data_IF_102529557376
#
_entry.id   IF_102529557376
#
_cell.length_a   1.000
_cell.length_b   1.000
_cell.length_c   1.000
_cell.angle_alpha   90.00
_cell.angle_beta   90.00
_cell.angle_gamma   90.00
#
_symmetry.space_group_name_H-M   'P 1'
#
loop_
_entity.id
_entity.type
_entity.pdbx_description
1 polymer ?
#
# COMPACT_ATOMS: atom_id res chain seq x y z
N UNK A 1 -2.97 -39.11 0.30
CA UNK A 1 -1.94 -38.35 -0.90
C UNK A 1 -2.15 -37.16 -1.63
N UNK A 2 -3.25 -36.86 -1.63
CA UNK A 2 -3.42 -35.91 -2.36
C UNK A 2 -3.90 -34.33 -1.77
N UNK A 3 -3.45 -34.03 -1.11
CA UNK A 3 -3.44 -32.42 -0.42
C UNK A 3 -2.24 -32.05 -0.27
N UNK A 4 -0.86 -32.46 -0.94
CA UNK A 4 0.41 -32.36 -1.01
C UNK A 4 1.07 -31.70 -2.60
N UNK A 5 0.04 -31.71 -3.61
CA UNK A 5 0.69 -31.48 -4.93
C UNK A 5 0.81 -29.75 -4.74
N UNK A 6 2.25 -29.33 -4.77
CA UNK A 6 2.21 -27.93 -5.29
C UNK A 6 1.96 -27.86 -6.73
N UNK A 7 1.57 -28.52 -7.61
CA UNK A 7 1.34 -27.95 -9.41
C UNK A 7 -0.23 -27.71 -8.79
N UNK A 8 -1.03 -28.04 -7.83
CA UNK A 8 -2.79 -27.70 -7.87
C UNK A 8 -2.82 -26.93 -7.17
N UNK A 9 -1.63 -26.30 -5.90
CA UNK A 9 -1.51 -24.91 -5.91
C UNK A 9 -1.58 -23.70 -7.06
N UNK A 10 -0.59 -24.05 -7.58
CA UNK A 10 -0.52 -22.98 -8.61
C UNK A 10 -1.11 -22.69 -9.94
N UNK A 11 -2.01 -24.40 -9.78
CA UNK A 11 -3.42 -23.90 -10.93
C UNK A 11 -4.66 -23.41 -10.21
N UNK A 12 -4.40 -23.25 -8.65
CA UNK A 12 -5.76 -21.93 -8.34
C UNK A 12 -6.67 -21.11 -8.92
N UNK A 13 -5.31 -20.69 -9.02
CA UNK A 13 -5.76 -18.76 -9.51
C UNK A 13 -6.70 -19.04 -10.90
N UNK A 14 -5.98 -20.03 -11.77
CA UNK A 14 -6.03 -20.11 -13.12
C UNK A 14 -7.65 -20.91 -13.13
N UNK A 15 -7.79 -21.93 -12.37
CA UNK A 15 -8.90 -22.71 -12.14
C UNK A 15 -10.42 -21.90 -11.54
N UNK A 16 -9.78 -20.86 -10.26
CA UNK A 16 -10.78 -19.59 -10.00
C UNK A 16 -11.36 -18.60 -11.35
N UNK A 17 -10.45 -18.13 -11.86
CA UNK A 17 -10.52 -17.34 -12.76
C UNK A 17 -11.36 -18.52 -14.39
N UNK A 18 -11.14 -19.38 -14.74
CA UNK A 18 -12.15 -20.42 -15.41
C UNK A 18 -13.17 -20.26 -15.02
N UNK A 19 -13.41 -20.11 -13.83
CA UNK A 19 -15.34 -20.87 -12.79
C UNK A 19 -16.02 -18.92 -12.96
N UNK A 20 -14.97 -17.84 -12.70
CA UNK A 20 -15.58 -16.97 -11.92
C UNK A 20 -15.19 -15.96 -12.90
N UNK A 21 -14.70 -16.33 -13.86
CA UNK A 21 -13.87 -15.36 -14.64
C UNK A 21 -12.19 -14.50 -14.40
N UNK A 22 -12.12 -13.13 -15.42
CA UNK A 22 -11.13 -12.36 -14.90
C UNK A 22 -10.65 -12.34 -13.80
N UNK A 23 -9.60 -11.77 -12.98
CA UNK A 23 -9.42 -11.67 -11.51
C UNK A 23 -10.06 -10.38 -11.19
N UNK A 24 -9.32 -9.17 -12.18
CA UNK A 24 -10.45 -8.00 -12.50
C UNK A 24 -11.34 -7.35 -12.34
N UNK A 25 -12.39 -8.19 -12.40
CA UNK A 25 -13.50 -8.52 -12.75
C UNK A 25 -14.66 -8.87 -11.64
N UNK A 26 -13.57 -9.75 -10.53
CA UNK A 26 -14.30 -9.74 -9.30
C UNK A 26 -15.08 -8.87 -8.55
N UNK A 27 -16.10 -9.59 -8.24
CA UNK A 27 -17.17 -8.24 -7.48
C UNK A 27 -16.32 -8.46 -5.99
N UNK A 28 -16.87 -7.13 -4.87
CA UNK A 28 -16.42 -7.42 -3.57
C UNK A 28 -17.44 -8.45 -3.23
N UNK A 29 -18.20 -8.68 -3.42
CA UNK A 29 -18.45 -10.12 -2.68
C UNK A 29 -18.40 -11.15 -3.18
N UNK A 30 -17.73 -11.63 -4.31
CA UNK A 30 -17.04 -12.87 -4.80
C UNK A 30 -15.62 -12.71 -4.24
N UNK A 31 -14.86 -11.73 -4.51
CA UNK A 31 -13.54 -11.71 -3.35
C UNK A 31 -13.94 -11.85 -1.73
N UNK A 32 -15.03 -11.30 -1.12
CA UNK A 32 -15.19 -11.56 -0.03
C UNK A 32 -15.68 -13.18 0.49
N UNK A 33 -16.21 -13.68 -0.68
CA UNK A 33 -16.26 -15.46 -0.37
C UNK A 33 -15.42 -16.13 -0.82
N UNK A 34 -14.35 -15.94 -1.62
CA UNK A 34 -13.32 -16.18 -1.44
C UNK A 34 -12.31 -15.98 -0.42
N UNK A 35 -12.17 -15.15 0.42
CA UNK A 35 -11.64 -15.31 1.63
C UNK A 35 -12.09 -15.35 2.35
N UNK A 36 -13.63 -15.58 2.60
CA UNK A 36 -13.83 -16.79 3.60
C UNK A 36 -13.73 -18.16 3.59
N UNK A 37 -13.74 -18.71 2.57
CA UNK A 37 -13.21 -19.88 2.24
C UNK A 37 -11.93 -19.89 2.25
N UNK A 38 -11.02 -19.57 2.03
CA UNK A 38 -9.29 -19.36 2.32
C UNK A 38 -9.12 -19.11 3.61
N UNK A 39 -10.04 -18.35 4.27
CA UNK A 39 -9.48 -18.25 6.10
C UNK A 39 -9.96 -19.16 6.79
N UNK A 40 -10.74 -20.32 6.20
CA UNK A 40 -11.88 -21.39 6.95
C UNK A 40 -10.06 -22.67 6.63
N UNK A 41 -9.46 -22.48 5.40
CA UNK A 41 -8.43 -23.68 5.39
C UNK A 41 -7.06 -22.95 5.61
N UNK A 42 -7.20 -21.75 6.14
CA UNK A 42 -5.23 -20.72 6.93
C UNK A 42 -4.40 -22.27 7.56
N UNK A 43 -5.15 -22.89 8.61
CA UNK A 43 -4.48 -24.17 9.32
C UNK A 43 -3.26 -24.57 8.23
N UNK A 44 -4.00 -24.94 7.02
CA UNK A 44 -3.10 -25.85 5.90
C UNK A 44 -2.90 -25.28 4.91
N UNK A 45 -1.99 -23.67 5.00
CA UNK A 45 -1.73 -22.94 4.61
C UNK A 45 -0.40 -23.02 3.93
N UNK A 46 0.36 -23.97 4.94
CA UNK A 46 1.81 -24.45 5.47
C UNK A 46 1.71 -25.50 4.58
N UNK A 47 1.17 -26.47 3.89
CA UNK A 47 1.10 -27.58 3.45
C UNK A 47 2.67 -27.96 2.36
N UNK A 48 2.86 -26.49 1.30
CA UNK A 48 3.96 -26.77 0.83
C UNK A 48 4.41 -24.99 0.80
N UNK A 49 5.87 -24.58 0.59
CA UNK A 49 5.89 -23.05 -0.30
C UNK A 49 4.55 -22.85 -1.09
N UNK A 50 4.90 -23.28 -1.53
CA UNK A 50 4.08 -23.70 -3.03
C UNK A 50 2.33 -22.91 -2.18
N UNK A 51 1.51 -23.91 -1.62
CA UNK A 51 0.29 -23.36 -1.13
C UNK A 51 0.45 -22.16 -0.16
N UNK A 52 1.72 -21.80 0.29
CA UNK A 52 1.58 -20.69 1.04
C UNK A 52 1.70 -19.52 0.46
N UNK A 53 2.42 -19.42 -0.50
CA UNK A 53 2.37 -18.31 -1.60
C UNK A 53 1.52 -17.84 -2.19
N UNK A 54 0.61 -18.91 -3.19
CA UNK A 54 -0.53 -19.02 -3.84
C UNK A 54 -1.82 -18.56 -2.97
N UNK A 55 -2.07 -19.08 -1.58
CA UNK A 55 -2.94 -18.78 -0.71
C UNK A 55 -2.58 -17.26 -0.08
N UNK A 56 -1.49 -16.63 0.05
CA UNK A 56 -1.22 -15.15 0.53
C UNK A 56 -1.48 -14.35 -0.44
N UNK A 57 -1.52 -14.52 -1.74
CA UNK A 57 -1.33 -14.28 -3.60
C UNK A 57 -3.25 -13.79 -3.77
N UNK A 58 -4.26 -14.96 -2.94
CA UNK A 58 -5.51 -14.78 -3.59
C UNK A 58 -6.05 -13.72 -1.92
N UNK A 59 -5.83 -14.81 -1.11
CA UNK A 59 -6.53 -13.73 0.07
C UNK A 59 -5.99 -12.32 -0.26
N UNK A 60 -4.81 -12.02 -0.06
CA UNK A 60 -4.46 -10.86 -0.32
C UNK A 60 -5.26 -9.83 -1.56
N UNK A 61 -5.51 -10.17 -2.78
CA UNK A 61 -6.41 -9.96 -3.98
C UNK A 61 -7.84 -9.94 -3.28
N UNK A 62 -8.18 -10.78 -2.75
CA UNK A 62 -9.64 -11.21 -2.41
C UNK A 62 -10.32 -10.13 -0.95
N UNK A 63 -9.13 -9.49 -0.68
CA UNK A 63 -9.01 -8.53 0.73
C UNK A 63 -8.91 -6.91 1.03
N UNK A 64 -8.53 -6.64 -0.29
CA UNK A 64 -8.57 -5.28 -0.86
C UNK A 64 -9.89 -4.68 -0.27
N UNK A 65 -9.56 -2.86 -0.05
CA UNK A 65 -8.62 -2.34 0.77
C UNK A 65 -8.22 -2.94 2.27
N UNK A 66 -9.22 -3.82 2.60
CA UNK A 66 -8.96 -4.61 4.04
C UNK A 66 -10.55 -3.98 4.57
N UNK A 67 -11.33 -2.86 4.24
CA UNK A 67 -12.50 -2.16 4.93
C UNK A 67 -13.75 -1.99 3.37
N UNK A 68 -15.07 -1.77 3.84
CA UNK A 68 -15.55 -1.16 2.99
C UNK A 68 -17.25 -2.08 2.78
N UNK A 69 -16.63 -3.77 3.07
CA UNK A 69 -17.69 -4.88 2.93
C UNK A 69 -18.11 -5.44 4.39
N UNK A 70 -19.38 -5.74 4.40
CA UNK A 70 -19.73 -6.22 5.57
C UNK A 70 -19.33 -7.39 5.79
N UNK A 71 -19.11 -7.65 7.49
CA UNK A 71 -17.69 -7.95 8.13
C UNK A 71 -16.05 -7.81 7.58
N UNK A 72 -16.03 -6.97 7.21
CA UNK A 72 -14.83 -6.93 6.91
C UNK A 72 -13.51 -6.70 7.90
N UNK A 73 -14.47 -6.02 9.31
CA UNK A 73 -13.73 -6.02 10.51
C UNK A 73 -13.27 -7.25 11.21
N UNK A 74 -14.30 -8.41 10.91
CA UNK A 74 -13.88 -9.63 11.57
C UNK A 74 -12.82 -10.72 10.43
N UNK A 75 -13.04 -10.37 9.18
CA UNK A 75 -12.30 -11.23 8.42
C UNK A 75 -10.65 -10.20 9.33
N UNK A 76 -10.65 -9.22 8.87
CA UNK A 76 -9.74 -8.30 9.25
C UNK A 76 -8.54 -8.83 10.71
N UNK A 77 -9.67 -8.98 11.83
CA UNK A 77 -8.93 -9.94 12.59
C UNK A 77 -8.28 -10.90 12.60
N UNK A 78 -9.21 -12.15 12.05
CA UNK A 78 -8.50 -13.40 11.64
C UNK A 78 -7.42 -12.69 10.85
N UNK A 79 -7.20 -12.42 9.92
CA UNK A 79 -5.82 -12.19 8.65
C UNK A 79 -4.86 -11.44 9.80
N UNK A 80 -4.77 -10.36 11.15
CA UNK A 80 -4.40 -9.73 12.04
C UNK A 80 -3.75 -10.94 12.88
N UNK A 81 -4.56 -12.13 13.32
CA UNK A 81 -3.99 -12.99 13.97
C UNK A 81 -2.96 -14.28 13.61
N UNK A 82 -2.94 -13.93 11.92
CA UNK A 82 -1.56 -14.27 11.09
C UNK A 82 0.05 -13.59 11.54
N UNK A 83 -0.86 -12.42 11.86
CA UNK A 83 0.64 -11.26 12.19
C UNK A 83 1.55 -12.34 13.05
N UNK A 84 1.04 -12.34 13.88
CA UNK A 84 1.70 -13.36 15.24
C UNK A 84 2.54 -14.71 15.21
N UNK A 85 1.65 -15.32 14.05
CA UNK A 85 1.54 -16.73 13.53
C UNK A 85 3.01 -16.53 12.73
N UNK A 86 3.13 -15.31 11.87
CA UNK A 86 4.29 -15.46 10.48
C UNK A 86 4.37 -16.39 9.61
N UNK A 87 4.68 -16.54 8.55
CA UNK A 87 5.10 -17.26 7.77
C UNK A 87 5.25 -18.70 8.33
N UNK A 88 4.85 -20.13 7.65
CA UNK A 88 5.13 -21.01 7.50
C UNK A 88 6.03 -21.59 6.86
N UNK A 89 6.47 -21.26 5.99
CA UNK A 89 7.72 -21.19 5.33
C UNK A 89 8.52 -20.24 5.05
N UNK A 90 9.58 -19.66 6.01
CA UNK A 90 10.01 -18.42 5.94
C UNK A 90 11.61 -18.21 4.91
N UNK A 91 11.62 -19.78 4.65
CA UNK A 91 12.93 -19.66 3.58
C UNK A 91 12.91 -19.57 2.21
N UNK A 92 11.23 -19.33 2.00
CA UNK A 92 10.87 -18.99 0.99
C UNK A 92 10.95 -17.68 0.54
N UNK A 93 11.86 -16.91 -0.45
CA UNK A 93 12.32 -15.48 -0.58
C UNK A 93 10.76 -15.07 -1.11
N UNK A 94 10.16 -15.77 -2.04
CA UNK A 94 8.53 -15.38 -2.87
C UNK A 94 7.59 -15.26 -1.78
N UNK A 95 7.96 -15.51 -1.05
CA UNK A 95 6.34 -15.96 -0.19
C UNK A 95 6.71 -14.45 0.93
N UNK A 96 7.78 -14.43 1.13
CA UNK A 96 7.86 -12.78 1.98
C UNK A 96 7.32 -11.47 1.50
N UNK A 97 7.40 -11.61 -0.40
CA UNK A 97 7.02 -10.36 -0.99
C UNK A 97 5.53 -10.49 -0.97
N UNK A 98 4.84 -11.40 -0.94
CA UNK A 98 3.32 -11.90 -1.07
C UNK A 98 2.65 -11.39 0.33
N UNK A 99 3.59 -11.71 1.74
CA UNK A 99 3.24 -11.47 2.94
C UNK A 99 3.39 -9.72 3.04
N UNK A 100 4.36 -9.16 2.47
CA UNK A 100 4.22 -7.86 2.29
C UNK A 100 3.11 -7.07 1.74
N UNK A 101 2.85 -7.81 0.69
CA UNK A 101 1.84 -7.46 -0.19
C UNK A 101 0.44 -7.76 0.43
N UNK A 102 -0.06 -8.75 0.89
CA UNK A 102 -0.89 -8.78 1.94
C UNK A 102 -1.04 -7.71 2.77
N UNK A 103 0.07 -7.22 3.60
CA UNK A 103 -0.19 -5.82 4.74
C UNK A 103 -0.56 -5.01 3.84
N UNK A 104 0.26 -4.43 3.50
CA UNK A 104 0.19 -3.10 2.80
C UNK A 104 -1.54 -3.23 1.63
N UNK A 105 -1.71 -4.34 1.01
CA UNK A 105 -3.46 -4.60 1.13
C UNK A 105 -4.39 -4.25 1.75
N UNK A 106 -4.49 -4.76 3.13
CA UNK A 106 -5.50 -4.62 3.79
C UNK A 106 -5.13 -3.57 4.90
N UNK A 107 -4.02 -2.71 4.82
CA UNK A 107 -3.44 -1.50 5.97
C UNK A 107 -4.70 -0.90 6.22
N UNK A 108 -5.39 -0.62 5.42
CA UNK A 108 -6.64 0.62 5.66
C UNK A 108 -7.85 0.10 6.28
N UNK A 109 -7.90 -1.41 6.30
CA UNK A 109 -8.67 -1.99 7.87
C UNK A 109 -8.23 -2.04 8.89
N UNK A 110 -6.55 -1.73 9.15
CA UNK A 110 -5.75 -1.93 10.47
C UNK A 110 -6.10 -0.90 11.10
N UNK A 111 -6.11 -0.31 12.58
CA UNK A 111 -5.89 0.64 13.50
C UNK A 111 -4.64 1.03 13.51
N UNK A 112 -4.38 2.17 14.27
CA UNK A 112 -2.96 2.47 14.61
C UNK A 112 -1.91 1.44 15.10
N UNK A 113 -2.40 1.46 16.07
CA UNK A 113 -1.66 0.63 16.55
C UNK A 113 -0.76 -0.80 15.89
N UNK A 114 -1.81 -1.83 15.22
CA UNK A 114 -1.26 -2.63 14.30
C UNK A 114 -0.63 -2.02 12.92
N UNK A 115 -1.20 -0.97 12.62
CA UNK A 115 0.01 -0.26 11.91
C UNK A 115 1.28 0.01 12.24
N UNK A 116 1.27 0.42 13.41
CA UNK A 116 2.60 0.90 14.26
C UNK A 116 3.27 -0.22 14.38
N UNK A 117 2.68 -1.48 14.76
CA UNK A 117 3.48 -2.73 14.73
C UNK A 117 4.11 -3.27 13.32
N UNK A 118 3.55 -3.36 12.50
CA UNK A 118 3.74 -3.56 10.98
C UNK A 118 4.94 -2.18 10.55
N UNK A 119 4.90 -1.08 10.76
CA UNK A 119 6.34 -0.33 10.78
C UNK A 119 7.41 -0.78 11.41
N UNK A 120 7.07 -1.39 12.64
CA UNK A 120 8.34 -2.02 13.43
C UNK A 120 8.77 -3.14 12.88
N UNK A 121 7.93 -4.09 12.48
CA UNK A 121 8.53 -5.67 11.68
C UNK A 121 9.31 -4.88 10.56
N UNK A 122 9.39 -4.04 9.71
CA UNK A 122 10.10 -3.66 8.28
C UNK A 122 11.47 -2.83 8.70
N UNK A 123 11.23 -1.69 9.86
CA UNK A 123 12.25 -0.78 9.55
C UNK A 123 13.22 -1.72 10.11
N UNK A 124 13.65 -2.39 11.33
CA UNK A 124 14.68 -3.13 11.28
C UNK A 124 15.76 -3.66 9.86
N UNK A 125 14.90 -4.13 8.78
CA UNK A 125 15.56 -5.02 7.95
C UNK A 125 15.77 -3.76 6.83
N UNK A 126 15.19 -2.51 6.66
CA UNK A 126 15.12 -1.36 5.86
C UNK A 126 16.22 -0.12 6.32
N UNK A 127 16.47 -0.07 7.55
CA UNK A 127 17.98 0.54 8.29
C UNK A 127 19.17 -0.26 8.88
N UNK A 128 20.23 0.56 9.01
CA UNK A 128 21.83 -0.20 9.11
C UNK A 128 21.65 -0.67 10.39
N UNK A 129 20.86 -0.44 11.01
CA UNK A 129 20.66 -1.26 12.73
C UNK A 129 20.77 -2.54 12.64
N UNK A 130 20.82 -3.19 14.02
CA UNK A 130 20.97 -4.71 14.56
C UNK A 130 20.07 -5.40 13.80
N UNK A 131 20.04 -6.12 13.65
CA UNK A 131 18.80 -7.24 12.34
C UNK A 131 18.40 -7.89 13.39
N UNK A 132 17.04 -7.88 13.14
CA UNK A 132 16.35 -9.44 14.63
C UNK A 132 17.08 -10.44 14.36
N UNK A 133 17.12 -11.12 15.41
CA UNK A 133 17.03 -12.45 15.66
C UNK A 133 16.08 -13.82 14.94
N UNK A 134 16.20 -14.55 13.66
CA UNK A 134 15.28 -15.25 13.42
C UNK A 134 15.71 -15.30 12.11
N UNK A 135 14.62 -15.62 11.15
CA UNK A 135 15.04 -15.45 9.44
C UNK A 135 14.76 -14.60 9.41
N UNK A 136 15.53 -14.31 7.85
CA UNK A 136 15.39 -13.09 7.40
C UNK A 136 14.81 -12.54 6.79
N UNK A 137 13.92 -11.29 6.79
CA UNK A 137 12.37 -10.86 6.35
C UNK A 137 12.94 -10.31 4.64
N UNK A 138 12.74 -11.02 4.14
CA UNK A 138 13.34 -10.25 2.65
C UNK A 138 12.20 -10.08 1.74
N UNK A 139 11.87 -8.94 0.97
CA UNK A 139 11.31 -7.96 -0.16
C UNK A 139 11.66 -6.78 0.43
N UNK A 140 12.39 -6.10 0.68
CA UNK A 140 12.70 -4.83 1.02
C UNK A 140 12.08 -3.88 -0.03
N UNK A 141 12.00 -3.86 -1.28
CA UNK A 141 10.80 -3.20 -2.43
C UNK A 141 9.47 -3.15 -1.74
N UNK A 142 8.85 -4.53 -1.32
CA UNK A 142 7.54 -4.42 -0.98
C UNK A 142 7.72 -3.97 1.04
N UNK A 143 8.23 -4.16 1.49
CA UNK A 143 8.68 -3.43 2.46
C UNK A 143 8.34 -1.84 2.44
N UNK A 144 8.86 -0.82 1.44
CA UNK A 144 8.79 0.11 1.11
C UNK A 144 7.66 0.89 1.07
N UNK A 145 7.01 -0.25 0.41
CA UNK A 145 5.83 -0.03 -0.50
C UNK A 145 4.51 -0.01 1.00
N UNK A 146 4.80 -1.27 1.43
CA UNK A 146 4.10 -1.58 2.39
C UNK A 146 3.99 0.11 3.42
N UNK A 147 5.30 0.63 3.85
CA UNK A 147 5.36 1.94 4.08
C UNK A 147 4.65 3.01 4.14
N UNK A 148 4.24 3.05 2.92
CA UNK A 148 3.34 3.89 2.02
C UNK A 148 1.83 3.43 2.12
N UNK A 149 1.73 2.49 2.63
CA UNK A 149 0.30 2.54 3.02
C UNK A 149 -0.04 2.51 4.06
N UNK A 150 0.55 2.70 5.31
CA UNK A 150 0.74 2.95 6.98
C UNK A 150 0.20 4.47 7.04
N UNK A 151 -0.63 4.57 6.52
CA UNK A 151 -1.35 6.54 6.85
C UNK A 151 -1.45 6.22 7.87
N UNK A 152 -1.71 5.53 9.08
CA UNK A 152 -1.94 5.93 10.51
C UNK A 152 -0.53 5.86 11.53
N UNK A 153 0.34 6.01 10.86
CA UNK A 153 1.79 6.43 11.53
C UNK A 153 1.84 7.38 12.09
N UNK A 154 2.28 7.60 13.29
CA UNK A 154 2.59 9.32 13.60
C UNK A 154 3.77 9.82 12.44
N UNK A 155 3.60 11.21 12.94
CA UNK A 155 4.48 12.08 11.79
C UNK A 155 6.05 11.93 11.91
N UNK A 156 6.36 11.46 13.29
CA UNK A 156 7.94 11.07 13.12
C UNK A 156 8.19 9.90 12.55
N UNK A 157 7.33 8.46 12.77
CA UNK A 157 7.59 7.62 11.89
C UNK A 157 7.53 7.47 10.35
N UNK A 158 6.56 8.42 10.23
CA UNK A 158 7.01 8.99 8.79
C UNK A 158 7.70 9.85 8.17
N UNK A 159 8.32 10.54 8.57
CA UNK A 159 9.62 10.87 8.47
C UNK A 159 10.74 10.15 8.12
N UNK A 160 10.29 9.42 9.55
CA UNK A 160 11.97 8.19 9.39
C UNK A 160 11.80 7.45 8.33
N UNK A 161 10.63 7.20 7.78
CA UNK A 161 9.93 6.46 6.27
C UNK A 161 10.67 6.85 5.49
N UNK A 162 9.67 8.05 5.11
CA UNK A 162 10.65 9.26 4.25
C UNK A 162 12.19 9.76 3.53
N UNK A 163 12.63 9.57 4.57
CA UNK A 163 14.29 9.11 4.45
C UNK A 163 14.76 7.78 4.06
N UNK A 164 14.24 6.58 4.63
CA UNK A 164 14.30 5.63 3.48
C UNK A 164 13.94 5.35 2.56
N UNK A 165 12.75 6.25 1.80
CA UNK A 165 12.03 6.31 0.86
C UNK A 165 12.86 6.67 0.00
N UNK A 166 13.94 8.02 0.64
CA UNK A 166 14.29 9.04 -0.49
C UNK A 166 15.91 8.58 -0.78
N UNK A 167 16.38 7.72 0.15
CA UNK A 167 17.93 6.88 -0.16
C UNK A 167 17.73 5.47 -1.08
N UNK A 168 16.50 4.92 -0.50
CA UNK A 168 16.55 3.54 -1.37
C UNK A 168 15.41 3.77 -2.32
N UNK A 169 14.92 5.16 -3.35
CA UNK A 169 13.79 4.63 -4.38
C UNK A 169 14.59 4.00 -5.19
N UNK A 170 15.56 4.15 -5.80
CA UNK A 170 15.72 2.46 -6.72
C UNK A 170 15.12 1.47 -6.46
N UNK A 171 15.07 0.90 -5.22
CA UNK A 171 14.64 -0.83 -4.72
C UNK A 171 13.13 -0.32 -5.36
N UNK A 172 12.26 0.21 -4.98
CA UNK A 172 11.04 0.52 -5.72
C UNK A 172 10.87 0.98 -7.02
N UNK A 173 12.25 1.43 -7.28
CA UNK A 173 12.25 2.07 -9.01
C UNK A 173 10.26 3.01 -9.44
N UNK A 174 9.94 3.96 -7.98
CA UNK A 174 8.83 5.08 -8.28
C UNK A 174 9.17 5.63 -6.95
N UNK A 175 8.77 7.34 -6.81
CA UNK A 175 8.83 7.94 -6.03
C UNK A 175 6.95 7.88 -5.52
N UNK A 176 6.50 7.05 -6.15
CA UNK A 176 4.98 6.92 -5.75
C UNK A 176 5.06 6.99 -4.23
N UNK A 177 5.63 5.88 -3.53
CA UNK A 177 5.62 5.46 -1.83
C UNK A 177 6.21 7.08 -1.28
N UNK A 178 6.64 8.08 -1.65
CA UNK A 178 6.71 9.43 -0.58
C UNK A 178 5.43 10.08 -0.89
N UNK A 179 4.99 10.30 -2.28
CA UNK A 179 3.98 11.11 -2.31
C UNK A 179 2.78 10.05 -1.46
N UNK A 180 2.51 9.30 -0.92
CA UNK A 180 1.78 8.62 -0.24
C UNK A 180 1.64 8.64 1.07
N UNK A 181 3.03 8.81 1.87
CA UNK A 181 3.43 9.18 3.19
C UNK A 181 3.50 10.72 3.09
N UNK A 182 3.44 11.05 2.25
CA UNK A 182 3.40 12.88 2.64
C UNK A 182 1.98 13.30 1.83
N UNK A 183 1.13 12.08 1.49
CA UNK A 183 -0.32 12.85 1.04
C UNK A 183 -0.73 13.78 1.76
N UNK A 184 -1.27 15.12 1.83
CA UNK A 184 -2.26 16.01 2.83
C UNK A 184 -3.85 15.32 3.22
N UNK A 185 -4.32 14.36 1.82
CA UNK A 185 -5.21 13.64 2.08
C UNK A 185 -5.43 12.24 1.87
N UNK A 186 -5.43 11.74 3.36
CA UNK A 186 -4.87 10.42 3.26
C UNK A 186 -5.72 9.49 2.45
N UNK A 187 -5.80 8.33 2.02
CA UNK A 187 -6.91 7.31 1.68
C UNK A 187 -8.14 6.79 2.55
N UNK A 188 -7.82 6.43 4.23
CA UNK A 188 -8.12 5.81 5.19
C UNK A 188 -7.21 6.29 6.55
N UNK A 189 -6.23 7.14 6.40
CA UNK A 189 -6.22 8.10 7.80
C UNK A 189 -6.61 9.52 7.97
N UNK A 190 -6.76 9.99 8.85
CA UNK A 190 -7.11 11.20 9.15
C UNK A 190 -5.82 12.28 9.30
N UNK A 191 -6.68 13.61 9.19
CA UNK A 191 -6.28 14.65 9.35
C UNK A 191 -4.83 15.04 10.07
N UNK A 192 -5.14 14.15 11.61
CA UNK A 192 -4.02 14.23 12.58
C UNK A 192 -2.98 13.24 12.23
N UNK A 193 -3.16 12.60 11.31
CA UNK A 193 -2.12 11.51 10.75
C UNK A 193 -0.95 11.85 9.70
N UNK A 194 -1.30 13.32 8.93
CA UNK A 194 -0.64 13.97 7.87
C UNK A 194 0.40 14.32 8.23
N UNK A 195 2.10 14.19 8.19
CA UNK A 195 3.28 15.08 8.38
C UNK A 195 2.89 16.61 8.08
N UNK A 196 4.06 17.38 9.18
CA UNK A 196 3.67 18.81 9.38
C UNK A 196 4.18 19.00 7.92
N UNK A 197 3.38 20.77 7.82
CA UNK A 197 3.68 21.25 6.44
C UNK A 197 5.17 21.21 5.79
N UNK A 198 6.29 21.60 6.69
CA UNK A 198 7.81 21.69 6.46
C UNK A 198 8.11 20.62 6.11
N UNK A 199 7.65 19.25 6.69
CA UNK A 199 8.20 18.08 6.01
C UNK A 199 7.71 17.97 4.77
N UNK A 200 6.52 18.36 4.29
CA UNK A 200 6.01 18.12 3.17
C UNK A 200 6.55 18.77 2.05
N UNK A 201 6.71 20.23 2.42
CA UNK A 201 7.63 20.96 1.83
C UNK A 201 8.65 20.58 1.39
N UNK A 202 9.76 20.29 2.57
CA UNK A 202 11.41 19.90 2.01
C UNK A 202 11.02 18.29 1.33
N UNK A 203 9.90 17.40 1.32
CA UNK A 203 9.79 16.29 0.76
C UNK A 203 9.71 16.67 -1.31
N UNK A 204 8.79 18.19 -1.58
CA UNK A 204 8.83 18.66 -2.62
C UNK A 204 9.90 19.69 -3.22
N UNK A 205 10.89 19.57 -2.68
CA UNK A 205 11.84 20.48 -2.75
C UNK A 205 13.05 19.46 -3.57
N UNK A 206 13.33 17.95 -2.72
CA UNK A 206 13.46 16.81 -3.57
C UNK A 206 13.05 16.53 -4.78
N UNK A 207 11.52 16.57 -4.92
CA UNK A 207 10.79 16.12 -5.82
C UNK A 207 10.96 16.97 -7.39
N UNK A 208 11.10 18.37 -7.30
CA UNK A 208 10.76 19.49 -8.21
C UNK A 208 12.01 19.67 -9.17
N UNK A 209 13.42 19.17 -8.60
CA UNK A 209 14.36 19.14 -9.34
C UNK A 209 14.78 17.89 -10.41
N UNK A 210 13.96 16.87 -10.10
CA UNK A 210 14.14 15.54 -10.73
C UNK A 210 13.49 15.22 -12.77
N UNK A 211 14.06 15.29 -13.08
CA UNK A 211 13.63 14.93 -14.39
C UNK A 211 12.21 13.78 -14.66
N UNK A 212 10.94 14.42 -14.88
CA UNK A 212 9.84 13.33 -14.49
C UNK A 212 9.57 12.34 -15.34
N UNK A 213 10.30 12.38 -16.53
CA UNK A 213 10.00 11.70 -17.43
C UNK A 213 10.81 10.36 -16.95
N UNK A 214 11.94 10.53 -16.18
CA UNK A 214 13.26 9.18 -16.03
C UNK A 214 12.07 8.66 -14.36
N UNK A 215 12.11 10.19 -13.81
CA UNK A 215 11.84 9.72 -12.19
C UNK A 215 10.14 8.94 -12.44
N UNK A 216 10.31 8.12 -12.52
CA UNK A 216 8.43 7.33 -12.24
C UNK A 216 7.79 7.95 -10.86
N UNK A 217 6.42 7.98 -11.29
CA UNK A 217 5.81 8.36 -10.16
C UNK A 217 5.92 10.08 -9.41
N UNK A 218 7.14 10.53 -9.60
CA UNK A 218 7.40 11.64 -8.85
C UNK A 218 6.51 13.30 -9.14
N UNK A 219 6.00 13.51 -10.51
CA UNK A 219 4.81 14.40 -10.63
C UNK A 219 3.75 13.95 -9.92
N UNK A 220 3.35 12.98 -9.73
CA UNK A 220 1.79 12.24 -9.20
C UNK A 220 2.44 12.37 -7.28
N UNK A 221 3.70 12.42 -7.37
CA UNK A 221 3.85 12.37 -6.21
C UNK A 221 4.12 13.80 -5.17
N UNK A 222 4.06 14.48 -5.98
CA UNK A 222 4.46 16.45 -5.80
C UNK A 222 2.95 16.53 -6.08
N UNK A 223 1.95 16.24 -6.47
CA UNK A 223 0.54 16.61 -6.88
C UNK A 223 0.05 16.00 -5.67
N UNK A 224 0.04 14.88 -4.70
CA UNK A 224 -0.44 14.67 -3.75
C UNK A 224 -0.01 15.51 -2.17
N UNK A 225 1.49 15.98 -2.28
CA UNK A 225 2.13 16.13 -1.38
C UNK A 225 1.59 17.88 -1.16
N UNK A 226 1.54 18.20 -2.31
CA UNK A 226 1.08 19.78 -2.35
C UNK A 226 -0.88 19.94 -2.42
N UNK A 227 -0.99 19.11 -2.44
CA UNK A 227 -2.89 18.64 -2.51
C UNK A 227 -3.87 19.57 -1.61
N UNK A 228 -4.32 20.60 -2.09
CA UNK A 228 -5.00 21.57 -1.68
C UNK A 228 -6.63 20.70 -0.99
N UNK A 229 -6.83 20.71 0.71
CA UNK A 229 -7.70 20.39 1.23
C UNK A 229 -8.93 20.87 1.75
N UNK A 230 -8.59 22.25 1.90
CA UNK A 230 -8.99 23.32 2.14
C UNK A 230 -9.00 23.75 3.94
N UNK A 231 -7.84 22.96 4.73
CA UNK A 231 -7.28 22.94 5.85
C UNK A 231 -6.56 23.50 5.85
N UNK A 232 -6.30 24.85 6.38
CA UNK A 232 -4.92 25.50 6.53
C UNK A 232 -3.56 25.24 7.12
N UNK A 233 -4.78 24.13 8.36
CA UNK A 233 -3.56 23.37 9.44
C UNK A 233 -2.58 22.62 8.28
N UNK A 234 -3.13 21.77 7.29
CA UNK A 234 -2.29 20.65 6.43
C UNK A 234 -1.63 21.22 5.16
N UNK A 235 -2.65 22.30 4.70
CA UNK A 235 -2.66 22.56 3.37
C UNK A 235 -0.85 23.63 3.45
N UNK A 236 0.03 23.95 2.32
CA UNK A 236 0.84 23.83 1.75
C UNK A 236 0.79 25.32 1.38
N UNK A 237 1.63 26.51 1.87
CA UNK A 237 1.35 28.08 1.51
C UNK A 237 0.99 28.08 -0.22
N UNK A 238 0.05 29.13 0.00
CA UNK A 238 -0.06 29.14 -1.45
C UNK A 238 1.09 29.40 -2.85
N UNK A 239 1.96 30.15 -2.36
CA UNK A 239 3.66 29.67 -2.89
C UNK A 239 3.88 28.81 -3.46
N UNK A 240 3.73 27.70 -2.45
CA UNK A 240 4.58 26.57 -2.94
C UNK A 240 3.84 25.68 -3.42
N UNK A 241 2.45 25.57 -2.97
CA UNK A 241 1.66 24.74 -4.15
C UNK A 241 1.25 25.92 -5.84
N UNK A 242 1.51 26.75 -6.25
CA UNK A 242 1.52 27.46 -7.15
C UNK A 242 3.06 27.40 -7.87
N UNK A 243 4.17 26.86 -6.97
CA UNK A 243 5.41 26.41 -7.86
C UNK A 243 5.04 24.84 -8.56
N UNK A 244 4.46 23.86 -7.72
CA UNK A 244 4.12 22.67 -8.03
C UNK A 244 3.25 22.68 -8.73
N UNK A 245 2.13 23.22 -9.29
CA UNK A 245 1.26 23.44 -10.44
C UNK A 245 1.82 23.77 -11.61
N UNK A 246 3.10 24.97 -11.71
CA UNK A 246 3.58 25.19 -12.66
C UNK A 246 3.98 24.65 -13.58
N UNK A 247 5.48 23.50 -12.41
CA UNK A 247 5.97 22.68 -12.98
C UNK A 247 5.10 21.60 -13.42
N UNK A 248 4.22 21.30 -12.91
CA UNK A 248 2.97 19.94 -13.31
C UNK A 248 2.78 20.61 -14.96
N UNK A 249 2.46 21.91 -15.35
CA UNK A 249 1.83 22.59 -16.31
C UNK A 249 2.72 22.33 -17.50
N UNK A 250 4.36 22.84 -16.80
CA UNK A 250 5.44 22.62 -17.72
C UNK A 250 5.83 21.37 -17.90
N UNK A 251 5.46 20.24 -17.23
CA UNK A 251 5.51 18.57 -17.51
C UNK A 251 4.70 18.37 -18.29
N UNK A 252 3.49 19.05 -18.43
CA UNK A 252 2.37 18.71 -19.42
C UNK A 252 2.09 17.50 -18.62
N UNK A 253 1.67 17.36 -17.19
CA UNK A 253 1.14 16.39 -16.25
C UNK A 253 -0.35 16.85 -16.56
N UNK A 254 -1.08 15.27 -16.20
CA UNK A 254 -2.44 15.55 -15.99
C UNK A 254 -3.43 16.82 -15.76
N UNK A 255 -4.58 17.53 -16.12
CA UNK A 255 -5.12 18.03 -15.82
C UNK A 255 -5.56 18.01 -14.44
N UNK A 256 -6.61 16.68 -13.84
CA UNK A 256 -6.18 16.41 -12.87
C UNK A 256 -5.64 16.44 -11.54
N UNK A 257 -4.36 16.44 -11.87
CA UNK A 257 -2.98 16.47 -11.00
C UNK A 257 -2.55 18.09 -10.52
N UNK A 258 -3.07 19.08 -11.33
CA UNK A 258 -3.03 20.71 -11.58
C UNK A 258 -4.18 20.61 -10.58
N UNK A 259 -5.31 20.32 -11.13
CA UNK A 259 -6.84 20.70 -10.23
C UNK A 259 -6.42 20.52 -8.49
N UNK A 260 -5.78 18.90 -8.19
CA UNK A 260 -5.48 18.46 -6.86
C UNK A 260 -4.56 19.90 -6.35
N UNK A 261 -3.86 20.64 -6.88
CA UNK A 261 -2.70 21.50 -6.23
C UNK A 261 -3.80 22.56 -6.10
N UNK A 262 -4.49 23.02 -7.20
CA UNK A 262 -5.07 24.50 -7.04
C UNK A 262 -6.14 24.58 -6.73
N UNK A 263 -7.34 23.44 -6.51
CA UNK A 263 -8.47 23.75 -5.75
C UNK A 263 -8.54 22.37 -5.01
N UNK A 264 -9.93 22.28 -3.96
CA UNK A 264 -9.60 21.45 -2.95
C UNK A 264 -10.89 20.43 -4.00
N UNK A 265 -10.43 19.46 -4.28
CA UNK A 265 -10.99 18.32 -5.51
C UNK A 265 -11.54 16.88 -5.20
N UNK A 266 -12.17 16.30 -5.01
CA UNK A 266 -12.53 15.15 -4.77
C UNK A 266 -11.37 13.93 -6.19
N UNK A 267 -10.61 13.03 -5.45
CA UNK A 267 -10.57 12.12 -6.75
C UNK A 267 -10.78 11.70 -7.58
N UNK A 268 -10.26 11.42 -9.17
CA UNK A 268 -11.02 10.52 -9.75
C UNK A 268 -11.19 9.16 -10.02
N UNK A 269 -11.56 7.78 -10.32
CA UNK A 269 -11.34 6.58 -9.94
C UNK A 269 -10.22 6.54 -10.30
N UNK A 270 -9.58 7.29 -11.47
CA UNK A 270 -8.31 6.82 -11.73
C UNK A 270 -7.10 7.49 -10.75
N UNK A 271 -7.00 8.35 -10.20
CA UNK A 271 -6.36 8.71 -9.29
C UNK A 271 -6.46 8.07 -7.95
N UNK A 272 -7.41 7.55 -7.75
CA UNK A 272 -8.25 6.89 -6.22
C UNK A 272 -7.12 5.61 -6.34
N UNK A 273 -6.98 4.63 -7.66
CA UNK A 273 -6.53 3.28 -7.88
C UNK A 273 -4.65 3.63 -8.01
N UNK A 274 -4.82 4.77 -8.45
CA UNK A 274 -3.06 5.66 -8.13
C UNK A 274 -2.56 5.78 -6.84
N UNK A 275 -3.57 6.35 -6.26
CA UNK A 275 -3.28 6.82 -4.74
C UNK A 275 -3.09 4.62 -4.24
N UNK A 276 -4.20 4.32 -4.27
CA UNK A 276 -4.41 3.32 -3.66
C UNK A 276 -3.59 2.18 -3.69
N UNK A 277 -2.68 2.25 -5.20
CA UNK A 277 -1.34 1.25 -5.75
C UNK A 277 -1.87 0.28 -6.67
N UNK A 278 -3.41 0.10 -6.17
CA UNK A 278 -3.70 -1.40 -6.45
C UNK A 278 -5.50 -1.02 -6.93
N UNK A 279 -5.75 -1.90 -7.29
CA UNK A 279 -7.63 -1.72 -7.46
C UNK A 279 -8.67 -1.70 -6.51
N UNK A 280 -9.62 -1.35 -6.52
CA UNK A 280 -10.56 -2.21 -5.62
C UNK A 280 -11.14 -3.16 -6.30
N UNK A 281 -11.95 -3.92 -5.25
CA UNK A 281 -12.67 -4.65 -6.17
C UNK A 281 -13.91 -4.38 -6.58
N UNK A 282 -14.28 -4.62 -8.00
CA UNK A 282 -16.09 -4.27 -8.97
C UNK A 282 -17.01 -4.44 -7.83
N UNK A 283 -17.29 -3.02 -8.08
CA UNK A 283 -18.29 -2.65 -7.53
C UNK A 283 -18.37 -2.17 -6.01
N UNK A 284 -17.18 -2.64 -5.39
CA UNK A 284 -16.58 -1.72 -3.76
C UNK A 284 -17.41 -0.16 -4.23
N UNK A 285 -17.71 0.83 -3.32
CA UNK A 285 -17.50 2.07 -2.98
C UNK A 285 -17.22 2.07 -1.65
N UNK A 286 -16.08 3.04 -1.51
CA UNK A 286 -15.85 3.37 0.17
C UNK A 286 -16.57 4.64 0.16
N UNK A 287 -17.10 5.00 1.49
CA UNK A 287 -17.67 5.67 1.92
C UNK A 287 -16.91 6.44 2.99
#
# INVERSE_FOLDING_TARGET
>A
KAGHDPQAAKALRNELEAVIGPRGQWSSTECRGLADALLKVAPHRGRTPEHELQWLRILSWCLRPGFGHTRDRERIEQVWALFDEGLKHPGNKGTWNEWWILWRRVAAGLDAERQAALYAAVAPWLGGGPRPKGPHHHGPAEMLRLLAALERLPADAKQNAGAWLQTHFKKVNSWWPLGRLGARQPFHGTAADVVPPDVADAWLELLLPLDWAQADGAAFAAACIARVTGDPARDLPPERRRRVADRLTADKSPSPWIEMVTRAVDLSEGDTRRVFGDSLPAGLRLR
#
